data_IF_184973263961
#
_entry.id   IF_184973263961
#
_cell.length_a   1.000
_cell.length_b   1.000
_cell.length_c   1.000
_cell.angle_alpha   90.00
_cell.angle_beta   90.00
_cell.angle_gamma   90.00
#
_symmetry.space_group_name_H-M   'P 1'
#
loop_
_entity.id
_entity.type
_entity.pdbx_description
1 polymer ?
#
# COMPACT_ATOMS: atom_id res chain seq x y z
N UNK A 1 -56.12 21.54 -15.35
CA UNK A 1 -54.51 22.04 -14.51
C UNK A 1 -53.51 22.09 -15.50
N UNK A 2 -53.31 23.47 -16.20
CA UNK A 2 -52.60 23.73 -16.68
C UNK A 2 -51.15 24.62 -15.88
N UNK A 3 -50.02 24.07 -15.59
CA UNK A 3 -48.79 24.31 -14.88
C UNK A 3 -48.16 25.71 -15.99
N UNK A 4 -47.53 26.29 -15.62
CA UNK A 4 -47.28 28.06 -15.76
C UNK A 4 -45.94 27.61 -16.50
N UNK A 5 -45.84 28.65 -17.86
CA UNK A 5 -44.06 28.17 -18.49
C UNK A 5 -43.00 28.49 -17.68
N UNK A 6 -43.07 29.25 -16.04
CA UNK A 6 -42.35 28.64 -15.37
C UNK A 6 -41.89 27.34 -14.50
N UNK A 7 -42.97 26.83 -14.54
CA UNK A 7 -43.02 25.40 -13.41
C UNK A 7 -42.39 24.53 -14.53
N UNK A 8 -42.65 24.89 -15.71
CA UNK A 8 -41.68 23.47 -17.06
C UNK A 8 -40.26 24.27 -16.99
N UNK A 9 -40.14 25.53 -16.91
CA UNK A 9 -38.38 25.72 -16.50
C UNK A 9 -37.82 25.57 -15.84
N UNK A 10 -38.54 25.46 -14.37
CA UNK A 10 -37.70 25.34 -13.32
C UNK A 10 -37.14 23.41 -13.12
N UNK A 11 -38.90 22.40 -13.83
CA UNK A 11 -38.41 21.29 -13.83
C UNK A 11 -37.39 20.76 -14.61
N UNK A 12 -37.16 21.22 -15.74
CA UNK A 12 -36.39 20.85 -16.96
C UNK A 12 -34.61 21.09 -16.66
N UNK A 13 -34.48 22.30 -15.94
CA UNK A 13 -33.55 22.69 -14.69
C UNK A 13 -33.50 21.54 -13.50
N UNK A 14 -34.15 21.51 -12.86
CA UNK A 14 -33.77 20.22 -12.07
C UNK A 14 -33.48 18.86 -12.68
N UNK A 15 -33.70 18.55 -13.76
CA UNK A 15 -33.42 17.52 -14.47
C UNK A 15 -32.48 17.51 -15.25
N UNK A 16 -31.93 18.75 -15.80
CA UNK A 16 -30.35 18.93 -16.20
C UNK A 16 -29.58 18.82 -14.83
N UNK A 17 -30.12 19.30 -13.82
CA UNK A 17 -28.89 18.78 -12.62
C UNK A 17 -29.06 18.03 -12.12
N UNK A 18 -29.84 16.45 -12.33
CA UNK A 18 -30.19 15.48 -12.05
C UNK A 18 -29.09 14.54 -12.74
N UNK A 19 -28.95 14.35 -13.64
CA UNK A 19 -28.05 13.88 -15.21
C UNK A 19 -26.52 14.23 -14.31
N UNK A 20 -26.48 14.91 -13.30
CA UNK A 20 -24.95 15.09 -12.97
C UNK A 20 -23.89 14.17 -11.87
N UNK A 21 -25.34 13.41 -11.54
CA UNK A 21 -25.17 12.38 -10.17
C UNK A 21 -24.58 11.48 -10.57
N UNK A 22 -22.84 11.34 -10.88
CA UNK A 22 -22.73 10.40 -11.47
C UNK A 22 -22.14 9.40 -9.96
N UNK A 23 -22.37 8.08 -9.47
CA UNK A 23 -21.72 7.41 -8.75
C UNK A 23 -20.27 6.85 -9.11
N UNK A 24 -19.54 7.16 -7.45
CA UNK A 24 -17.92 6.54 -7.94
C UNK A 24 -18.18 5.29 -7.85
N UNK A 25 -18.02 4.34 -8.46
CA UNK A 25 -18.15 2.65 -8.60
C UNK A 25 -16.95 2.47 -7.09
N UNK A 26 -15.76 2.96 -7.70
CA UNK A 26 -14.97 2.16 -6.68
C UNK A 26 -14.14 3.54 -5.83
N UNK A 27 -15.18 4.10 -4.74
CA UNK A 27 -14.56 5.30 -4.02
C UNK A 27 -12.86 5.44 -3.51
N UNK A 28 -12.88 3.75 -2.76
CA UNK A 28 -11.84 3.34 -2.48
C UNK A 28 -10.32 3.71 -3.60
N UNK A 29 -10.48 3.24 -4.67
CA UNK A 29 -9.78 3.55 -5.36
C UNK A 29 -8.74 5.07 -5.28
N UNK A 30 -9.58 6.13 -4.97
CA UNK A 30 -9.41 7.37 -5.06
C UNK A 30 -8.22 8.27 -4.41
N UNK A 31 -7.80 7.84 -3.31
CA UNK A 31 -7.20 8.26 -1.80
C UNK A 31 -5.91 7.40 -2.78
N UNK A 32 -4.37 8.23 -2.24
CA UNK A 32 -3.45 8.58 -2.88
C UNK A 32 -2.48 8.34 -1.59
N UNK A 33 -2.00 7.20 -1.31
CA UNK A 33 -0.97 7.01 -0.38
C UNK A 33 -0.04 7.59 0.02
N UNK A 34 0.79 7.99 -0.96
CA UNK A 34 1.72 8.51 -1.72
C UNK A 34 1.85 10.27 -1.15
N UNK A 35 0.39 10.93 -1.22
CA UNK A 35 0.49 12.13 -0.97
C UNK A 35 0.72 12.21 -0.01
N UNK A 36 2.33 13.40 0.24
CA UNK A 36 3.20 14.07 1.45
C UNK A 36 4.14 13.07 1.92
N UNK A 37 3.98 11.98 1.32
CA UNK A 37 5.12 11.14 1.55
C UNK A 37 6.66 11.47 0.71
N UNK A 38 6.69 12.42 0.24
CA UNK A 38 7.58 12.86 -0.82
C UNK A 38 8.99 14.03 0.07
N UNK A 39 8.61 13.83 1.54
CA UNK A 39 9.32 14.90 2.50
C UNK A 39 10.69 14.19 2.55
N UNK A 40 11.88 15.04 1.92
CA UNK A 40 13.03 14.59 2.70
C UNK A 40 13.97 14.71 4.07
N UNK A 41 13.38 14.29 5.03
CA UNK A 41 13.70 14.37 6.79
C UNK A 41 13.02 15.93 7.54
N UNK A 42 13.77 16.50 8.40
CA UNK A 42 13.09 17.65 9.39
C UNK A 42 12.97 18.55 8.46
N UNK A 43 13.56 19.33 7.42
CA UNK A 43 14.16 20.36 7.01
C UNK A 43 12.70 20.97 6.59
N UNK A 44 12.01 20.18 5.39
CA UNK A 44 10.91 20.85 5.24
C UNK A 44 10.08 19.66 4.68
N UNK A 45 8.48 20.28 5.08
CA UNK A 45 7.45 19.15 4.57
C UNK A 45 6.65 19.42 3.69
N UNK A 46 6.65 18.56 2.94
CA UNK A 46 5.18 18.18 2.30
C UNK A 46 4.13 17.60 2.38
N UNK A 47 3.73 17.41 3.63
CA UNK A 47 2.93 16.53 4.53
C UNK A 47 3.70 15.46 5.78
N UNK A 48 4.94 15.07 5.48
CA UNK A 48 5.08 13.79 6.28
C UNK A 48 4.42 12.30 6.46
N UNK A 49 3.33 12.13 5.57
CA UNK A 49 3.09 11.29 6.08
C UNK A 49 3.59 10.05 5.28
N UNK A 50 2.66 8.73 5.77
CA UNK A 50 2.98 7.19 5.78
C UNK A 50 1.90 7.14 4.98
N UNK A 51 2.72 5.88 3.82
CA UNK A 51 1.21 5.04 3.04
C UNK A 51 0.59 4.13 3.50
N UNK A 52 0.08 4.22 4.75
CA UNK A 52 -0.52 3.39 5.81
C UNK A 52 -2.03 2.63 5.43
N UNK A 53 -1.27 1.59 5.48
CA UNK A 53 -2.55 0.36 4.98
C UNK A 53 -3.19 -0.36 5.93
N UNK A 54 -4.70 -0.37 6.20
CA UNK A 54 -5.19 -0.68 6.90
C UNK A 54 -6.65 0.15 7.33
N UNK A 55 -7.39 -0.69 8.08
CA UNK A 55 -8.84 -0.28 8.42
C UNK A 55 -8.76 1.26 8.75
N UNK A 56 -10.20 2.00 8.57
CA UNK A 56 -10.64 2.99 9.74
C UNK A 56 -10.65 2.66 10.96
N UNK A 57 -9.08 3.92 11.46
CA UNK A 57 -9.23 3.62 12.89
C UNK A 57 -8.62 1.79 13.44
N UNK A 58 -7.80 1.37 12.36
CA UNK A 58 -6.88 0.36 12.70
C UNK A 58 -6.24 0.42 13.91
N UNK A 59 -5.84 -1.04 15.00
CA UNK A 59 -5.15 -0.54 15.58
C UNK A 59 -3.66 -0.87 15.04
N UNK A 60 -3.72 -1.88 14.05
CA UNK A 60 -2.06 -1.77 13.59
C UNK A 60 -2.73 -0.77 11.82
N UNK A 61 -1.42 -0.12 11.51
CA UNK A 61 -0.99 -0.21 10.37
C UNK A 61 0.22 -0.59 9.64
N UNK A 62 0.04 -0.83 8.23
CA UNK A 62 1.09 -1.43 7.55
C UNK A 62 1.92 -0.20 6.27
N UNK A 63 2.99 -0.29 6.54
CA UNK A 63 3.79 0.50 5.71
C UNK A 63 5.18 -0.07 5.13
N UNK A 64 5.62 -0.08 4.07
CA UNK A 64 6.75 -0.20 3.20
C UNK A 64 7.71 1.13 4.47
N UNK A 65 8.71 0.25 4.52
CA UNK A 65 9.85 1.30 4.99
C UNK A 65 11.00 1.30 4.07
N UNK A 66 11.56 2.45 3.48
CA UNK A 66 12.43 2.57 2.52
C UNK A 66 14.08 2.66 3.21
N UNK A 67 13.95 3.38 4.43
CA UNK A 67 15.29 4.00 5.05
C UNK A 67 15.20 3.10 6.54
N UNK A 68 17.13 2.48 6.76
CA UNK A 68 17.07 2.26 8.29
C UNK A 68 16.72 3.22 9.22
N UNK A 69 16.63 2.87 10.13
CA UNK A 69 17.31 3.32 11.89
C UNK A 69 18.26 4.37 11.48
N UNK A 70 18.59 5.53 12.00
CA UNK A 70 19.53 6.06 12.13
C UNK A 70 20.10 7.62 12.69
N UNK A 71 20.91 7.86 13.51
CA UNK A 71 20.83 9.32 14.19
C UNK A 71 20.17 10.08 12.93
N UNK A 72 20.30 9.56 12.04
CA UNK A 72 19.98 11.16 10.76
C UNK A 72 18.40 10.51 10.26
N UNK A 73 18.36 9.52 10.05
CA UNK A 73 16.76 9.07 9.52
C UNK A 73 15.87 9.47 10.55
N UNK A 74 15.95 8.93 11.83
CA UNK A 74 15.48 9.02 13.16
C UNK A 74 13.94 8.50 12.49
N UNK A 75 12.82 9.29 12.50
CA UNK A 75 11.34 9.05 12.81
C UNK A 75 11.23 8.74 11.08
N UNK A 76 11.81 9.29 10.49
CA UNK A 76 11.65 9.34 8.98
C UNK A 76 12.16 8.05 8.18
N UNK A 77 11.62 7.12 8.34
CA UNK A 77 11.57 5.54 8.13
C UNK A 77 11.47 5.41 6.48
N UNK A 78 10.53 5.95 5.86
CA UNK A 78 9.81 5.91 4.49
C UNK A 78 10.02 7.25 4.09
N UNK A 79 10.15 7.34 2.64
CA UNK A 79 10.22 8.47 1.73
C UNK A 79 9.81 7.69 0.52
N UNK A 80 8.72 8.51 -0.02
CA UNK A 80 7.90 7.71 -1.87
C UNK A 80 9.45 8.52 -3.06
N UNK A 81 10.48 9.06 -2.27
CA UNK A 81 11.46 9.37 -3.71
C UNK A 81 12.46 8.47 -3.38
N UNK A 82 12.41 7.80 -2.28
CA UNK A 82 13.79 6.29 -1.91
C UNK A 82 13.22 4.83 -3.07
N UNK A 83 14.47 4.22 -3.71
CA UNK A 83 14.15 3.32 -4.48
C UNK A 83 14.63 2.09 -3.72
N UNK A 84 14.92 2.39 -2.43
CA UNK A 84 15.05 1.04 -1.42
C UNK A 84 13.56 0.39 -0.37
N UNK A 85 13.88 -0.50 -0.36
CA UNK A 85 12.42 -1.12 -0.09
C UNK A 85 13.54 -2.28 1.35
N UNK A 86 13.34 -2.03 2.66
CA UNK A 86 13.90 -3.07 3.27
C UNK A 86 13.03 -3.90 4.50
N UNK A 87 11.85 -3.32 4.85
CA UNK A 87 10.94 -3.66 5.58
C UNK A 87 9.54 -3.52 5.38
N UNK A 88 8.47 -4.36 5.56
CA UNK A 88 7.57 -4.18 5.74
C UNK A 88 6.86 -3.88 7.20
N UNK A 89 6.60 -3.05 7.67
CA UNK A 89 6.57 -2.15 8.81
C UNK A 89 5.17 -2.55 9.27
N UNK A 90 5.00 -3.15 10.26
CA UNK A 90 3.01 -2.69 11.43
C UNK A 90 4.18 -1.30 12.63
N UNK A 91 3.47 -0.27 12.31
CA UNK A 91 3.69 0.97 12.63
C UNK A 91 2.31 1.25 13.44
N UNK A 92 2.37 2.74 14.28
CA UNK A 92 2.09 3.42 15.03
C UNK A 92 2.26 4.83 15.02
N UNK A 93 2.96 5.05 14.40
CA UNK A 93 3.82 6.45 14.40
C UNK A 93 3.01 7.26 13.45
N UNK A 94 2.19 8.74 14.64
CA UNK A 94 0.97 9.46 14.02
C UNK A 94 1.63 10.45 13.24
N UNK A 95 2.88 10.98 13.19
CA UNK A 95 4.06 11.59 12.75
C UNK A 95 5.86 11.21 13.22
N UNK A 96 6.28 11.94 12.74
CA UNK A 96 8.25 11.56 12.54
C UNK A 96 8.19 12.86 14.18
N UNK A 97 7.89 13.24 14.21
CA UNK A 97 8.14 14.28 15.59
C UNK A 97 7.94 13.29 16.84
N UNK A 98 6.88 12.65 17.07
CA UNK A 98 6.52 11.75 18.06
C UNK A 98 7.27 10.25 17.77
N UNK A 99 7.16 10.29 16.31
CA UNK A 99 8.17 8.97 16.49
C UNK A 99 6.87 7.55 16.15
N UNK A 100 7.82 6.41 16.11
CA UNK A 100 6.77 5.38 16.50
C UNK A 100 7.31 4.38 17.77
N UNK A 101 5.81 3.72 18.40
CA UNK A 101 6.07 2.85 19.40
C UNK A 101 5.30 1.43 19.04
N UNK A 102 6.10 0.25 19.92
CA UNK A 102 5.29 -0.93 19.83
C UNK A 102 5.44 -1.72 18.33
N UNK A 103 6.48 -0.87 17.22
CA UNK A 103 6.42 -1.02 15.70
C UNK A 103 7.09 -2.81 15.47
N UNK A 104 7.05 -3.52 14.79
CA UNK A 104 7.80 -4.78 14.40
C UNK A 104 8.02 -4.75 12.62
N UNK A 105 9.21 -5.23 12.37
CA UNK A 105 9.07 -5.53 10.62
C UNK A 105 9.15 -7.16 10.25
N UNK A 106 8.93 -7.34 9.64
CA UNK A 106 8.91 -8.40 8.71
C UNK A 106 8.78 -8.14 7.01
N UNK A 107 9.87 -9.00 6.58
CA UNK A 107 10.36 -9.29 4.99
C UNK A 107 10.56 -10.77 4.89
N UNK A 108 10.12 -11.02 3.45
CA UNK A 108 10.53 -12.52 2.72
C UNK A 108 11.70 -12.39 2.46
N UNK A 109 12.65 -13.46 2.99
CA UNK A 109 14.28 -13.49 2.41
C UNK A 109 14.28 -14.56 1.46
N UNK A 110 14.57 -14.58 0.36
CA UNK A 110 15.88 -15.58 -0.50
C UNK A 110 16.71 -15.45 -0.35
N UNK A 111 17.85 -16.81 -0.24
CA UNK A 111 19.16 -17.06 0.24
C UNK A 111 19.42 -16.64 1.54
N UNK A 112 20.62 -16.33 1.31
CA UNK A 112 21.03 -15.16 2.80
C UNK A 112 20.75 -14.71 3.65
N UNK A 113 20.12 -14.94 4.80
CA UNK A 113 19.62 -14.82 6.10
C UNK A 113 20.97 -13.33 6.25
N UNK A 114 20.30 -12.54 5.70
CA UNK A 114 20.64 -11.07 6.61
C UNK A 114 20.11 -10.42 7.46
N UNK A 115 20.54 -9.66 8.40
CA UNK A 115 19.82 -8.74 9.30
C UNK A 115 19.18 -7.59 8.80
N UNK A 116 19.92 -7.39 7.77
CA UNK A 116 19.19 -6.03 6.61
C UNK A 116 19.09 -6.16 5.64
N UNK A 117 18.38 -6.94 5.21
CA UNK A 117 17.47 -7.00 3.69
C UNK A 117 17.01 -5.53 3.38
N UNK A 118 17.84 -5.46 1.64
CA UNK A 118 17.55 -4.25 0.82
C UNK A 118 17.26 -4.99 -0.37
N UNK A 119 16.12 -4.47 -0.46
CA UNK A 119 15.97 -4.72 -1.77
C UNK A 119 15.42 -3.35 -2.89
N UNK A 120 15.36 -3.60 -3.97
CA UNK A 120 14.91 -2.39 -4.98
C UNK A 120 13.84 -2.00 -5.56
N UNK A 121 12.82 -1.09 -5.29
CA UNK A 121 11.50 -1.33 -5.42
C UNK A 121 10.95 0.51 -6.71
N UNK A 122 9.84 0.15 -7.44
CA UNK A 122 9.30 1.59 -7.70
C UNK A 122 7.97 2.15 -6.64
N UNK A 123 8.19 2.73 -6.17
CA UNK A 123 7.07 3.28 -4.93
C UNK A 123 5.88 3.76 -6.02
N UNK A 124 6.37 4.48 -6.70
CA UNK A 124 4.90 4.95 -8.05
C UNK A 124 4.50 3.63 -8.02
N UNK A 125 5.03 2.69 -8.71
CA UNK A 125 4.73 1.50 -9.90
C UNK A 125 4.12 0.19 -8.76
N UNK A 126 4.36 1.10 -7.21
CA UNK A 126 3.68 -0.51 -6.43
C UNK A 126 2.27 0.29 -6.35
N UNK A 127 1.61 -0.65 -6.37
CA UNK A 127 -0.22 -0.63 -5.76
C UNK A 127 -0.45 -0.48 -4.47
N UNK A 128 -0.32 0.62 -3.76
CA UNK A 128 -1.06 1.13 -2.55
C UNK A 128 -2.56 2.02 -2.73
N UNK A 129 -3.12 1.18 -1.75
CA UNK A 129 -4.17 1.57 -1.35
C UNK A 129 -4.32 1.57 0.03
N UNK A 130 -5.67 2.04 0.69
CA UNK A 130 -6.58 2.10 2.10
C UNK A 130 -5.96 0.42 2.66
N UNK A 131 -6.81 -0.43 1.52
CA UNK A 131 -6.84 -2.05 1.96
C UNK A 131 -6.41 -3.08 1.62
N UNK A 132 -5.08 -2.30 0.35
CA UNK A 132 -4.13 -3.01 0.09
C UNK A 132 -2.86 -2.71 0.03
N UNK A 133 -1.77 -3.74 -0.35
CA UNK A 133 -0.53 -3.03 -0.62
C UNK A 133 -0.01 -4.06 -1.65
N UNK A 134 0.53 -3.74 -2.81
CA UNK A 134 1.22 -4.67 -4.17
C UNK A 134 2.47 -4.14 -4.08
N UNK A 135 3.57 -4.75 -4.09
CA UNK A 135 4.61 -4.50 -4.80
C UNK A 135 6.06 -5.52 -4.93
N UNK A 136 6.65 -4.70 -6.26
CA UNK A 136 7.75 -6.32 -6.65
C UNK A 136 8.92 -5.82 -6.33
N UNK A 137 10.04 -6.57 -5.77
CA UNK A 137 10.91 -5.68 -5.54
C UNK A 137 12.08 -6.55 -6.06
N UNK A 138 13.16 -6.17 -6.32
CA UNK A 138 14.51 -6.74 -7.32
C UNK A 138 15.41 -6.95 -5.72
N UNK A 139 16.23 -8.25 -6.20
CA UNK A 139 16.76 -8.73 -7.41
C UNK A 139 16.21 -10.09 -7.06
N UNK A 140 14.77 -10.56 -6.60
CA UNK A 140 14.46 -11.96 -6.53
C UNK A 140 13.12 -11.98 -7.44
N UNK A 141 12.34 -10.65 -7.36
CA UNK A 141 11.73 -10.93 -8.29
C UNK A 141 10.70 -11.32 -7.42
N UNK A 142 10.43 -11.10 -5.81
CA UNK A 142 9.35 -11.01 -5.21
C UNK A 142 8.15 -10.34 -5.12
N UNK A 143 6.76 -10.61 -5.19
CA UNK A 143 6.08 -9.63 -4.92
C UNK A 143 5.48 -9.96 -3.87
N UNK A 144 5.24 -8.63 -2.87
CA UNK A 144 4.43 -8.45 -1.25
C UNK A 144 3.22 -8.42 -2.25
N UNK A 145 2.04 -9.05 -1.36
CA UNK A 145 0.90 -8.35 -1.52
C UNK A 145 -0.11 -8.92 -0.37
N UNK A 146 -0.23 -7.54 -0.08
CA UNK A 146 -1.26 -7.98 1.69
C UNK A 146 -2.73 -7.40 1.40
N UNK A 147 -3.64 -8.36 1.28
CA UNK A 147 -5.18 -7.86 1.17
C UNK A 147 -5.49 -7.49 2.15
N UNK A 148 -6.44 -6.68 3.16
CA UNK A 148 -7.19 -6.91 4.01
C UNK A 148 -8.26 -7.56 3.96
N UNK A 149 -8.58 -8.82 4.13
CA UNK A 149 -9.91 -9.28 3.85
C UNK A 149 -10.69 -9.06 4.68
N UNK A 150 -11.99 -8.78 4.76
CA UNK A 150 -12.87 -8.14 5.67
C UNK A 150 -13.57 -9.95 6.03
N UNK A 151 -13.32 -10.24 7.05
CA UNK A 151 -13.86 -11.43 7.77
C UNK A 151 -15.13 -11.30 8.19
N UNK A 152 -16.08 -10.99 7.69
CA UNK A 152 -17.16 -10.15 8.51
C UNK A 152 -18.17 -11.10 9.64
N UNK A 153 -17.28 -11.23 10.83
CA UNK A 153 -17.72 -11.53 12.03
C UNK A 153 -17.57 -10.33 12.91
N UNK A 154 -18.46 -10.25 13.78
CA UNK A 154 -18.09 -9.30 14.79
C UNK A 154 -17.01 -9.90 15.99
N UNK A 155 -16.12 -8.84 16.29
CA UNK A 155 -14.40 -9.12 17.31
C UNK A 155 -13.90 -9.81 16.59
N UNK A 156 -12.54 -9.39 15.59
CA UNK A 156 -11.24 -9.53 15.42
C UNK A 156 -10.47 -8.30 14.45
N UNK A 157 -9.26 -7.35 15.52
CA UNK A 157 -8.87 -6.14 15.36
C UNK A 157 -7.64 -6.97 15.29
N UNK A 158 -7.08 -8.12 14.75
CA UNK A 158 -5.89 -8.77 15.40
C UNK A 158 -5.17 -9.62 14.02
N UNK A 159 -5.82 -9.81 12.95
CA UNK A 159 -5.10 -10.11 11.60
C UNK A 159 -5.58 -9.49 10.48
N UNK A 160 -4.21 -9.42 9.58
CA UNK A 160 -4.26 -9.04 8.73
C UNK A 160 -3.48 -10.20 7.33
N UNK A 161 -4.24 -10.77 7.14
CA UNK A 161 -3.51 -11.68 6.17
C UNK A 161 -2.57 -11.25 4.54
N UNK A 162 -1.65 -11.46 5.08
CA UNK A 162 -0.75 -11.16 3.41
C UNK A 162 -0.53 -12.34 3.20
N UNK A 163 -0.20 -11.84 1.94
CA UNK A 163 0.83 -13.33 0.99
C UNK A 163 2.21 -12.56 0.23
N UNK A 164 2.47 -14.11 -0.02
CA UNK A 164 3.52 -13.61 -0.53
C UNK A 164 4.51 -14.40 -1.81
N UNK A 165 4.71 -14.02 -3.19
CA UNK A 165 4.24 -14.71 -4.15
C UNK A 165 6.01 -15.09 -4.89
N UNK A 166 6.42 -15.75 -4.72
CA UNK A 166 8.20 -15.42 -5.12
C UNK A 166 8.25 -16.50 -6.41
N UNK A 167 8.64 -15.66 -7.53
CA UNK A 167 8.96 -15.65 -8.86
C UNK A 167 10.19 -16.46 -8.74
N UNK A 168 10.56 -17.98 -9.14
CA UNK A 168 11.34 -18.79 -8.75
C UNK A 168 12.18 -18.36 -9.94
N UNK A 169 13.43 -17.38 -10.14
CA UNK A 169 14.74 -17.11 -10.77
C UNK A 169 15.29 -18.52 -10.95
N UNK A 170 14.87 -19.95 -10.93
CA UNK A 170 15.52 -20.80 -11.08
C UNK A 170 17.15 -20.35 -11.90
N UNK A 171 18.46 -20.20 -11.85
CA UNK A 171 19.40 -20.06 -12.98
C UNK A 171 18.64 -20.88 -14.28
N UNK A 172 18.63 -20.21 -14.88
CA UNK A 172 18.22 -20.68 -16.24
C UNK A 172 19.24 -21.30 -16.95
N UNK A 173 19.51 -22.34 -17.44
CA UNK A 173 20.89 -22.65 -18.48
C UNK A 173 20.86 -21.89 -19.44
N UNK A 174 21.77 -21.59 -20.51
CA UNK A 174 21.45 -20.87 -21.57
C UNK A 174 20.51 -21.32 -22.21
N UNK A 175 19.45 -20.95 -23.17
CA UNK A 175 18.78 -21.10 -23.86
C UNK A 175 16.85 -21.61 -23.64
N UNK A 176 16.46 -21.82 -22.20
CA UNK A 176 15.06 -22.51 -22.30
C UNK A 176 13.82 -21.07 -22.57
N UNK A 177 13.08 -20.75 -23.51
CA UNK A 177 12.20 -19.91 -23.27
C UNK A 177 10.84 -19.85 -21.81
N UNK A 178 10.38 -18.69 -21.68
CA UNK A 178 9.71 -19.02 -20.82
C UNK A 178 8.09 -19.24 -21.19
N UNK A 179 7.73 -19.59 -20.59
CA UNK A 179 6.29 -20.50 -21.01
C UNK A 179 5.05 -18.81 -20.68
N UNK A 180 4.40 -18.84 -21.32
CA UNK A 180 3.43 -17.53 -22.02
C UNK A 180 2.37 -17.09 -20.46
N UNK A 181 2.25 -18.08 -19.48
CA UNK A 181 0.97 -18.40 -18.60
C UNK A 181 1.43 -18.19 -16.83
N UNK A 182 2.85 -17.31 -16.84
CA UNK A 182 3.39 -17.50 -15.86
C UNK A 182 2.80 -16.93 -14.28
N UNK A 183 2.13 -18.24 -13.84
CA UNK A 183 1.65 -18.62 -12.35
C UNK A 183 2.61 -18.59 -11.35
N UNK A 184 3.44 -17.63 -10.62
CA UNK A 184 3.99 -17.65 -9.60
C UNK A 184 3.55 -18.76 -8.20
N UNK A 185 4.73 -19.46 -7.67
CA UNK A 185 4.30 -20.41 -6.54
C UNK A 185 3.96 -19.33 -5.34
N UNK A 186 2.87 -19.51 -4.67
CA UNK A 186 2.07 -18.99 -3.62
C UNK A 186 2.66 -19.69 -2.45
N UNK A 187 3.70 -19.37 -1.39
CA UNK A 187 3.29 -19.81 -0.23
C UNK A 187 2.77 -19.07 1.13
N UNK A 188 1.40 -19.36 1.62
CA UNK A 188 0.51 -19.31 2.30
C UNK A 188 1.10 -20.10 3.69
N UNK A 189 1.48 -19.31 4.27
CA UNK A 189 1.72 -19.53 5.67
C UNK A 189 0.53 -19.21 6.65
N UNK A 190 -0.01 -20.69 6.80
CA UNK A 190 -0.79 -20.42 7.73
C UNK A 190 -0.51 -20.66 9.42
N UNK A 191 -0.87 -19.56 10.35
CA UNK A 191 -0.27 -19.59 11.50
C UNK A 191 -1.57 -20.26 12.25
N UNK A 192 -1.38 -21.37 12.68
CA UNK A 192 -2.26 -22.33 13.91
C UNK A 192 -1.62 -21.72 14.84
#
# INVERSE_FOLDING_TARGET
MIYSRSFIGLVLVLFFWAEFLQSIEEPEELPNLLAGSFTDGGQYSTGNTLPLVGRPWGFNHWAPQTRERSRFTGSWWFSGSEQTFTWLRCTHQPSPWIGDWAYFHFTPMIGQIGHSPTYFWNPRGAYIKPHAFDAIVAPFDIRYEEHLILVHELYTIHHTPYTIHHAQTAALPHGSRRDPEGDLPIIREAWG
#
